data_IF_636243636726
#
_entry.id   IF_636243636726
#
_cell.length_a   1.000
_cell.length_b   1.000
_cell.length_c   1.000
_cell.angle_alpha   90.00
_cell.angle_beta   90.00
_cell.angle_gamma   90.00
#
_symmetry.space_group_name_H-M   'P 1'
#
loop_
_entity.id
_entity.type
_entity.pdbx_description
1 polymer ?
#
# COMPACT_ATOMS: atom_id res chain seq x y z
N UNK A 1 -13.40 -28.29 21.51
CA UNK A 1 -14.42 -27.12 21.14
C UNK A 1 -13.38 -26.14 20.97
N UNK A 2 -12.46 -25.54 20.10
CA UNK A 2 -11.91 -24.32 20.00
C UNK A 2 -12.67 -22.86 20.30
N UNK A 3 -11.80 -22.04 20.82
CA UNK A 3 -12.71 -20.88 20.91
C UNK A 3 -12.30 -19.81 19.86
N UNK A 4 -13.32 -19.74 19.18
CA UNK A 4 -13.29 -18.64 17.94
C UNK A 4 -13.24 -17.38 19.01
N UNK A 5 -11.84 -16.75 18.45
CA UNK A 5 -11.72 -15.10 19.19
C UNK A 5 -12.25 -14.39 18.00
N UNK A 6 -13.05 -13.31 18.74
CA UNK A 6 -13.53 -12.12 17.92
C UNK A 6 -12.55 -11.77 16.82
N UNK A 7 -13.46 -11.57 15.40
CA UNK A 7 -12.69 -10.73 14.55
C UNK A 7 -11.86 -9.50 15.11
N UNK A 8 -12.48 -8.89 16.06
CA UNK A 8 -11.57 -7.14 16.35
C UNK A 8 -10.79 -8.12 16.99
N UNK A 9 -10.60 -9.07 17.57
CA UNK A 9 -9.48 -9.70 18.87
C UNK A 9 -8.21 -9.55 17.85
N UNK A 10 -8.28 -10.29 16.83
CA UNK A 10 -7.06 -11.03 16.16
C UNK A 10 -6.82 -9.75 15.13
N UNK A 11 -7.70 -8.40 14.86
CA UNK A 11 -7.02 -7.45 13.59
C UNK A 11 -6.94 -6.25 14.35
N UNK A 12 -7.27 -5.90 15.74
CA UNK A 12 -6.62 -4.92 16.51
C UNK A 12 -5.07 -4.55 16.76
N UNK A 13 -4.47 -3.71 16.16
CA UNK A 13 -3.51 -3.90 16.20
C UNK A 13 -2.82 -3.73 17.59
N UNK A 14 -1.50 -4.60 17.48
CA UNK A 14 -0.53 -4.95 19.41
C UNK A 14 0.05 -3.75 19.74
N UNK A 15 -0.41 -3.53 20.85
CA UNK A 15 -0.20 -2.21 22.16
C UNK A 15 0.70 -1.53 21.63
N UNK A 16 1.83 -2.22 21.42
CA UNK A 16 2.73 -1.77 20.81
C UNK A 16 3.11 -0.83 19.44
N UNK A 17 2.20 -1.09 18.82
CA UNK A 17 1.92 -0.36 17.47
C UNK A 17 0.86 0.54 17.72
N UNK A 18 0.34 0.50 19.04
CA UNK A 18 -0.89 1.63 19.09
C UNK A 18 -0.09 2.78 19.33
N UNK A 19 0.08 4.32 19.28
CA UNK A 19 0.51 5.36 19.14
C UNK A 19 -0.25 6.33 19.98
N UNK A 20 0.36 6.60 21.41
CA UNK A 20 -0.51 7.86 22.00
C UNK A 20 -1.47 8.42 21.69
N UNK A 21 -0.75 9.10 20.40
CA UNK A 21 -0.90 10.26 19.52
C UNK A 21 -1.16 9.65 18.20
N UNK A 22 -2.10 10.18 17.41
CA UNK A 22 -2.38 9.54 15.74
C UNK A 22 -2.72 8.51 15.73
N UNK A 23 -3.83 7.86 16.54
CA UNK A 23 -4.85 6.70 16.46
C UNK A 23 -5.35 6.47 15.45
N UNK A 24 -5.93 7.49 14.11
CA UNK A 24 -6.63 7.22 12.73
C UNK A 24 -5.70 6.88 12.11
N UNK A 25 -5.45 6.06 10.92
CA UNK A 25 -4.97 5.79 9.99
C UNK A 25 -5.56 5.21 8.90
N UNK A 26 -5.24 5.17 7.68
CA UNK A 26 -5.78 4.85 6.34
C UNK A 26 -4.40 4.71 5.45
N UNK A 27 -4.69 3.57 5.34
CA UNK A 27 -3.74 2.55 4.33
C UNK A 27 -4.02 2.10 3.23
N UNK A 28 -3.67 2.15 1.86
CA UNK A 28 -3.93 1.46 0.78
C UNK A 28 -2.87 0.87 -0.01
N UNK A 29 -2.30 -0.23 -0.37
CA UNK A 29 -1.91 -1.06 -1.19
C UNK A 29 -1.72 -1.23 -2.68
N UNK A 30 -1.02 -0.98 -3.34
CA UNK A 30 -0.95 -1.69 -5.09
C UNK A 30 0.64 -2.52 -5.37
N UNK A 31 0.48 -3.60 -6.15
CA UNK A 31 1.58 -4.57 -6.34
C UNK A 31 2.37 -3.62 -7.12
N UNK A 32 3.81 -3.52 -7.46
CA UNK A 32 4.57 -3.96 -8.64
C UNK A 32 5.49 -4.77 -8.57
N UNK A 33 5.57 -4.66 -10.19
CA UNK A 33 6.24 -5.58 -10.83
C UNK A 33 7.84 -5.90 -10.58
N UNK A 34 8.37 -6.75 -10.60
CA UNK A 34 10.30 -6.84 -10.83
C UNK A 34 10.64 -6.49 -12.20
N UNK A 35 11.51 -5.93 -12.34
CA UNK A 35 12.52 -5.01 -11.39
C UNK A 35 11.44 -3.80 -11.16
N UNK A 36 11.71 -2.81 -10.51
CA UNK A 36 11.59 -2.49 -9.91
C UNK A 36 11.63 -0.83 -10.63
N UNK A 37 10.88 0.07 -11.38
CA UNK A 37 11.27 1.28 -12.35
C UNK A 37 11.41 2.36 -11.39
N UNK A 38 12.56 2.61 -11.14
CA UNK A 38 13.06 3.46 -9.84
C UNK A 38 12.20 4.81 -10.42
N UNK A 39 12.09 5.29 -11.88
CA UNK A 39 11.08 6.89 -11.73
C UNK A 39 9.80 6.78 -11.39
N UNK A 40 9.15 5.14 -11.68
CA UNK A 40 7.55 5.20 -11.15
C UNK A 40 7.53 5.20 -9.48
N UNK A 41 8.56 4.60 -8.78
CA UNK A 41 8.81 4.63 -7.36
C UNK A 41 9.32 6.15 -6.96
N UNK A 42 10.40 6.86 -7.56
CA UNK A 42 10.20 7.92 -7.13
C UNK A 42 8.98 9.28 -7.33
N UNK A 43 8.22 9.00 -8.58
CA UNK A 43 6.75 9.66 -8.59
C UNK A 43 6.07 9.35 -7.10
N UNK A 44 6.01 7.89 -6.82
CA UNK A 44 5.06 8.06 -5.64
C UNK A 44 5.37 8.47 -4.44
N UNK A 45 6.75 8.82 -4.16
CA UNK A 45 7.37 9.37 -2.82
C UNK A 45 7.29 10.33 -2.90
N UNK A 46 7.42 11.54 -4.31
CA UNK A 46 6.67 12.67 -4.24
C UNK A 46 6.03 13.16 -4.26
N UNK A 47 4.62 12.39 -4.70
CA UNK A 47 3.03 12.56 -4.57
C UNK A 47 2.30 12.55 -2.87
N UNK A 48 3.63 11.93 -2.36
CA UNK A 48 2.92 11.08 -0.68
C UNK A 48 3.88 12.26 0.03
N UNK A 49 4.95 12.70 -0.73
CA UNK A 49 5.05 14.16 0.25
C UNK A 49 4.82 15.15 -0.53
N UNK A 50 4.14 15.67 -1.60
CA UNK A 50 2.83 16.97 -1.56
C UNK A 50 2.09 16.43 -0.43
N UNK A 51 1.13 15.13 -0.61
CA UNK A 51 0.17 14.92 0.19
C UNK A 51 0.75 15.36 1.77
N UNK A 52 1.59 15.25 2.08
CA UNK A 52 2.26 15.32 3.40
C UNK A 52 1.96 16.62 3.85
N UNK A 53 3.04 17.62 2.57
CA UNK A 53 3.18 19.04 2.85
C UNK A 53 1.69 19.59 2.74
N UNK A 54 0.97 19.47 2.38
CA UNK A 54 -0.39 19.88 1.78
C UNK A 54 -1.08 19.65 3.26
N UNK A 55 -0.97 18.97 4.07
CA UNK A 55 -1.75 18.75 5.08
C UNK A 55 -0.75 19.32 6.47
N UNK A 56 0.23 19.26 6.17
CA UNK A 56 1.28 19.96 7.46
C UNK A 56 1.57 18.43 8.44
N UNK A 57 2.35 19.25 9.90
CA UNK A 57 2.45 18.16 10.82
C UNK A 57 1.47 17.06 11.26
N UNK A 58 0.25 17.48 11.30
CA UNK A 58 -1.23 17.22 11.33
C UNK A 58 -1.32 15.55 11.03
N UNK A 59 -1.01 15.16 9.97
CA UNK A 59 -0.77 13.82 9.28
C UNK A 59 0.70 13.45 9.92
N UNK A 60 1.40 13.34 10.59
CA UNK A 60 3.11 12.99 11.42
C UNK A 60 2.36 12.14 12.20
N UNK A 61 3.05 10.74 12.48
CA UNK A 61 4.22 10.30 11.37
C UNK A 61 3.52 9.52 10.23
N UNK A 62 3.07 10.03 9.25
CA UNK A 62 2.48 9.19 8.01
C UNK A 62 3.84 8.60 7.54
N UNK A 63 3.77 7.79 6.60
CA UNK A 63 4.85 6.76 6.17
C UNK A 63 4.21 5.93 4.74
N UNK A 64 4.88 6.26 3.50
CA UNK A 64 5.40 5.89 2.40
C UNK A 64 6.15 4.64 2.31
N UNK A 65 5.89 3.39 2.26
CA UNK A 65 6.70 1.92 2.31
C UNK A 65 6.55 1.46 1.31
N UNK A 66 7.53 0.93 1.16
CA UNK A 66 7.95 -0.14 -0.58
C UNK A 66 8.44 -1.35 0.34
N UNK A 67 7.59 -2.83 0.12
CA UNK A 67 7.79 -3.83 0.83
C UNK A 67 8.52 -4.64 -0.03
N UNK A 68 10.01 -4.87 0.10
CA UNK A 68 10.40 -5.43 -0.93
C UNK A 68 11.09 -7.17 -0.27
N UNK A 69 9.96 -7.35 0.65
CA UNK A 69 10.53 -9.10 1.18
C UNK A 69 10.48 -10.23 0.07
N UNK A 70 11.19 -11.28 -0.17
CA UNK A 70 10.96 -11.94 -1.14
C UNK A 70 9.32 -13.14 -1.01
N UNK A 71 8.73 -12.77 -1.93
CA UNK A 71 7.45 -13.12 -2.34
C UNK A 71 7.83 -14.73 -3.23
N UNK A 72 8.75 -15.14 -3.52
CA UNK A 72 9.07 -16.14 -4.03
C UNK A 72 8.35 -17.31 -3.32
N UNK A 73 8.56 -17.57 -2.11
CA UNK A 73 7.81 -18.73 -1.50
C UNK A 73 6.30 -18.69 -1.50
N UNK A 74 5.53 -17.42 -1.05
CA UNK A 74 4.36 -17.34 -1.65
C UNK A 74 3.91 -17.34 -2.76
N UNK A 75 4.67 -17.14 -3.95
CA UNK A 75 4.49 -17.28 -5.28
C UNK A 75 4.29 -18.62 -5.67
N UNK A 76 5.50 -19.80 -5.16
CA UNK A 76 5.81 -21.06 -5.22
C UNK A 76 4.29 -21.97 -4.84
N UNK A 77 3.12 -21.25 -4.35
CA UNK A 77 1.94 -22.42 -3.72
C UNK A 77 0.67 -21.85 -5.15
N UNK A 78 -0.06 -22.77 -5.80
CA UNK A 78 -0.86 -22.58 -6.38
C UNK A 78 -1.80 -21.12 -6.02
N UNK A 79 -2.44 -20.78 -6.51
CA UNK A 79 -4.13 -19.86 -6.35
C UNK A 79 -5.02 -20.41 -5.66
N UNK A 80 -5.33 -21.54 -6.21
CA UNK A 80 -6.88 -22.01 -5.96
C UNK A 80 -6.71 -22.96 -4.55
N UNK A 81 -5.34 -23.13 -4.09
CA UNK A 81 -4.84 -23.89 -2.54
C UNK A 81 -5.75 -23.59 -1.56
N UNK A 82 -5.49 -22.16 -1.80
CA UNK A 82 -5.89 -21.49 -0.35
C UNK A 82 -6.66 -20.12 -0.63
N UNK A 83 -7.20 -19.53 0.36
CA UNK A 83 -7.95 -18.12 -0.18
C UNK A 83 -7.46 -17.19 -0.55
N UNK A 84 -5.87 -17.29 0.34
CA UNK A 84 -4.99 -15.76 -0.39
C UNK A 84 -4.74 -16.01 -1.47
N UNK A 85 -5.01 -15.11 -3.09
CA UNK A 85 -5.74 -15.23 -4.30
C UNK A 85 -4.25 -14.28 -4.64
N UNK A 86 -3.52 -13.33 -3.92
CA UNK A 86 -2.42 -12.57 -4.59
C UNK A 86 -1.04 -13.29 -4.68
N UNK A 87 -0.43 -14.68 -5.23
CA UNK A 87 0.50 -15.38 -5.18
C UNK A 87 1.27 -15.20 -5.93
N UNK A 88 1.43 -13.49 -5.99
CA UNK A 88 2.86 -13.19 -7.38
C UNK A 88 3.99 -12.31 -6.51
N UNK A 89 5.52 -12.86 -7.37
CA UNK A 89 6.09 -12.91 -7.23
C UNK A 89 6.84 -10.68 -7.31
N UNK A 90 6.60 -10.42 -6.53
CA UNK A 90 5.93 -8.88 -6.69
C UNK A 90 6.96 -8.15 -5.78
N UNK A 91 6.70 -6.72 -5.64
CA UNK A 91 7.21 -5.52 -4.86
C UNK A 91 5.56 -5.32 -4.23
N UNK A 92 5.19 -4.35 -2.75
CA UNK A 92 4.09 -3.70 -2.50
C UNK A 92 4.54 -2.12 -2.54
N UNK A 93 3.61 -1.60 -2.82
CA UNK A 93 4.03 -0.08 -2.09
C UNK A 93 2.38 0.43 -1.17
N UNK A 94 3.02 0.93 -0.33
CA UNK A 94 1.79 1.54 1.20
C UNK A 94 2.00 2.55 1.16
N UNK A 95 1.30 3.52 0.97
CA UNK A 95 1.27 5.23 1.67
C UNK A 95 0.05 4.20 3.16
N UNK A 96 0.87 4.30 4.20
CA UNK A 96 -0.13 5.00 5.66
C UNK A 96 0.22 6.62 6.09
N UNK A 97 -1.42 6.52 5.93
CA UNK A 97 -1.33 8.04 6.66
C UNK A 97 -1.76 7.85 8.01
N UNK A 98 -1.78 8.60 8.70
CA UNK A 98 -1.77 8.85 10.27
C UNK A 98 -2.27 10.44 10.60
N UNK A 99 -3.44 10.51 11.47
CA UNK A 99 -3.86 11.86 12.13
C UNK A 99 -4.30 12.10 13.17
N UNK A 100 -4.80 12.96 13.81
CA UNK A 100 -5.83 13.27 14.64
C UNK A 100 -7.11 13.76 14.22
N UNK A 101 -7.32 14.75 13.63
CA UNK A 101 -8.67 15.36 13.73
C UNK A 101 -9.50 14.51 12.93
N UNK A 102 -10.45 14.15 13.87
CA UNK A 102 -11.45 13.23 12.29
C UNK A 102 -11.84 13.93 11.51
N UNK A 103 -12.16 15.27 11.67
CA UNK A 103 -12.51 15.62 10.37
C UNK A 103 -11.73 15.36 8.67
N UNK A 104 -10.79 14.67 8.89
CA UNK A 104 -9.64 14.02 8.23
C UNK A 104 -9.57 12.68 7.33
N UNK A 105 -10.70 12.18 8.40
CA UNK A 105 -10.65 10.36 7.78
C UNK A 105 -11.22 10.44 6.62
N UNK A 106 -11.94 11.19 6.06
CA UNK A 106 -12.54 10.97 4.58
C UNK A 106 -11.03 11.38 3.14
N UNK A 107 -10.61 12.53 3.97
CA UNK A 107 -9.55 12.82 3.14
C UNK A 107 -8.02 12.37 3.08
N UNK A 108 -8.34 11.60 4.53
CA UNK A 108 -6.72 10.96 4.57
C UNK A 108 -7.02 9.46 4.05
N UNK A 109 -8.34 8.64 3.71
CA UNK A 109 -8.28 7.82 2.92
C UNK A 109 -8.41 7.88 1.48
N UNK A 110 -8.55 9.11 0.58
CA UNK A 110 -8.64 9.83 -0.26
C UNK A 110 -7.11 10.04 -0.79
N UNK A 111 -6.57 10.29 -0.16
CA UNK A 111 -5.44 10.49 -0.30
C UNK A 111 -4.15 8.78 -0.56
N UNK A 112 -4.78 8.43 -0.05
CA UNK A 112 -4.20 6.57 0.30
C UNK A 112 -4.47 5.74 -1.15
N UNK A 113 -6.08 6.05 -1.65
CA UNK A 113 -6.56 5.66 -2.88
C UNK A 113 -5.80 6.18 -3.97
N UNK A 114 -5.63 7.45 -3.87
CA UNK A 114 -5.20 8.41 -4.94
C UNK A 114 -3.98 7.69 -5.38
N UNK A 115 -2.75 8.11 -4.17
CA UNK A 115 -1.58 7.42 -4.78
C UNK A 115 -1.61 5.27 -5.32
N UNK A 116 -2.18 4.70 -4.45
CA UNK A 116 -2.34 3.24 -5.43
C UNK A 116 -3.13 3.70 -6.69
N UNK A 117 -4.10 4.21 -6.84
CA UNK A 117 -4.40 4.56 -8.18
C UNK A 117 -3.76 4.88 -9.43
N UNK A 118 -3.10 5.97 -8.70
CA UNK A 118 -1.50 6.64 -9.89
C UNK A 118 -0.68 5.50 -9.78
N UNK A 119 -0.62 4.51 -9.15
CA UNK A 119 0.54 3.12 -9.44
C UNK A 119 -0.06 2.30 -10.38
N UNK A 120 -1.09 2.01 -10.58
CA UNK A 120 -1.99 0.91 -10.87
C UNK A 120 -2.31 1.84 -12.54
N UNK A 121 -2.61 2.53 -12.40
CA UNK A 121 -2.67 3.52 -14.20
C UNK A 121 -1.22 3.57 -14.35
N UNK A 122 -0.36 3.91 -13.69
CA UNK A 122 1.23 4.13 -14.53
C UNK A 122 2.20 2.56 -14.85
N UNK A 123 1.53 1.60 -14.12
CA UNK A 123 1.77 -0.12 -14.47
C UNK A 123 1.22 -0.31 -15.76
N UNK A 124 -0.18 -0.06 -15.98
CA UNK A 124 -0.68 -0.23 -17.00
C UNK A 124 -0.53 0.48 -18.15
N UNK A 125 -0.15 1.69 -18.27
CA UNK A 125 0.83 2.89 -19.54
C UNK A 125 1.60 1.94 -19.76
N UNK A 126 2.85 1.51 -18.62
CA UNK A 126 4.16 0.95 -18.82
C UNK A 126 3.33 -0.53 -19.65
N UNK A 127 2.79 -1.27 -19.05
CA UNK A 127 2.80 -2.64 -19.68
C UNK A 127 1.99 -2.63 -21.16
N UNK A 128 1.13 -1.73 -21.53
CA UNK A 128 0.61 -1.41 -22.86
C UNK A 128 1.93 -0.69 -23.88
N UNK A 129 2.40 -0.07 -23.28
CA UNK A 129 3.92 0.50 -24.28
C UNK A 129 5.33 -0.26 -24.25
N UNK A 130 5.20 -1.63 -23.25
CA UNK A 130 6.03 -3.10 -23.67
C UNK A 130 5.14 -3.50 -24.83
N UNK A 131 4.13 -3.83 -25.00
CA UNK A 131 3.67 -4.81 -26.14
C UNK A 131 3.41 -4.13 -27.23
N UNK A 132 3.15 -3.00 -27.25
CA UNK A 132 3.14 -2.29 -28.71
C UNK A 132 5.19 -2.06 -28.92
N UNK A 133 6.13 -2.69 -28.38
CA UNK A 133 7.39 -2.77 -28.80
C UNK A 133 7.68 -4.26 -29.16
N UNK A 134 7.19 -5.07 -28.56
CA UNK A 134 7.46 -6.36 -29.05
C UNK A 134 6.76 -6.95 -30.72
N UNK A 135 5.84 -5.86 -30.52
CA UNK A 135 4.97 -6.45 -32.12
C UNK A 135 5.56 -5.80 -33.39
N UNK A 136 6.87 -4.95 -33.55
CA UNK A 136 7.02 -4.00 -34.19
C UNK A 136 8.85 -4.91 -34.73
#
# INVERSE_FOLDING_TARGET
MGRTVPYSKTTELPAAMKMSSHNRYAASSAYMDWPLDEKLVQLIFERFQAAVSKHGKEVMPSACIVDLRDYRKVASVPVNEMAYASRHDTAIIVPDYRWVDSKMDETMREEAREITAFVRDKLQEMRVAADVQDDG
#
